data_IF_685619746590
#
_entry.id   IF_685619746590
#
_cell.length_a   1.000
_cell.length_b   1.000
_cell.length_c   1.000
_cell.angle_alpha   90.00
_cell.angle_beta   90.00
_cell.angle_gamma   90.00
#
_symmetry.space_group_name_H-M   'P 1'
#
loop_
_entity.id
_entity.type
_entity.pdbx_description
1 polymer ?
#
# COMPACT_ATOMS: atom_id res chain seq x y z
N UNK A 1 5.43 16.28 -76.48
CA UNK A 1 3.76 16.13 -75.46
C UNK A 1 4.01 15.75 -74.48
N UNK A 2 3.69 16.79 -73.66
CA UNK A 2 3.94 16.91 -72.16
C UNK A 2 2.16 16.87 -71.81
N UNK A 3 2.33 15.53 -70.86
CA UNK A 3 1.22 15.10 -69.94
C UNK A 3 1.41 16.16 -69.06
N UNK A 4 0.56 16.98 -68.67
CA UNK A 4 0.22 18.00 -67.81
C UNK A 4 -0.85 16.57 -66.84
N UNK A 5 -0.56 16.29 -65.85
CA UNK A 5 -1.68 15.62 -65.18
C UNK A 5 -2.19 16.40 -64.50
N UNK A 6 -3.33 17.48 -64.76
CA UNK A 6 -3.90 18.61 -63.72
C UNK A 6 -5.11 17.30 -62.94
N UNK A 7 -4.26 16.86 -61.86
CA UNK A 7 -5.77 16.53 -61.10
C UNK A 7 -5.86 17.56 -59.86
N UNK A 8 -6.85 17.33 -60.09
CA UNK A 8 -7.62 18.60 -58.96
C UNK A 8 -7.33 19.04 -57.68
N UNK A 9 -7.48 19.85 -56.75
CA UNK A 9 -7.05 20.23 -55.63
C UNK A 9 -7.72 19.32 -55.10
N UNK A 10 -9.26 19.11 -54.95
CA UNK A 10 -9.77 18.21 -53.96
C UNK A 10 -9.45 16.67 -54.19
N UNK A 11 -9.10 16.12 -55.39
CA UNK A 11 -8.20 14.33 -55.18
C UNK A 11 -7.19 14.37 -54.80
N UNK A 12 -5.88 15.75 -54.66
CA UNK A 12 -5.07 15.72 -53.80
C UNK A 12 -5.47 15.92 -52.56
N UNK A 13 -6.55 16.47 -51.84
CA UNK A 13 -6.85 16.47 -50.14
C UNK A 13 -7.34 15.56 -49.88
N UNK A 14 -7.97 14.76 -50.72
CA UNK A 14 -8.41 13.44 -50.71
C UNK A 14 -7.47 12.07 -50.64
N UNK A 15 -6.89 11.91 -51.57
CA UNK A 15 -5.70 11.18 -51.42
C UNK A 15 -4.78 11.47 -50.35
N UNK A 16 -4.28 12.30 -50.14
CA UNK A 16 -3.87 13.04 -48.89
C UNK A 16 -4.55 12.92 -47.18
N UNK A 17 -6.06 12.49 -47.03
CA UNK A 17 -6.17 12.34 -46.03
C UNK A 17 -6.57 10.62 -46.15
N UNK A 18 -6.73 9.91 -47.06
CA UNK A 18 -6.48 8.46 -46.88
C UNK A 18 -5.27 7.94 -46.74
N UNK A 19 -4.16 8.52 -47.44
CA UNK A 19 -2.92 7.71 -46.63
C UNK A 19 -2.50 8.25 -45.59
N UNK A 20 -3.08 9.31 -44.39
CA UNK A 20 -2.90 9.42 -43.19
C UNK A 20 -3.99 8.88 -42.85
N UNK A 21 -5.13 8.15 -42.62
CA UNK A 21 -5.93 7.63 -42.62
C UNK A 21 -5.38 6.20 -42.65
N UNK A 22 -5.22 5.67 -43.82
CA UNK A 22 -4.33 4.12 -43.91
C UNK A 22 -3.19 4.40 -42.83
N UNK A 23 -2.17 5.29 -42.82
CA UNK A 23 -0.94 5.12 -41.75
C UNK A 23 -0.87 4.90 -40.61
N UNK A 24 -2.11 6.01 -40.24
CA UNK A 24 -2.55 5.92 -38.64
C UNK A 24 -3.36 4.37 -38.44
N UNK A 25 -4.07 3.59 -39.37
CA UNK A 25 -4.52 2.39 -38.78
C UNK A 25 -3.67 1.66 -38.99
N UNK A 26 -2.49 1.26 -39.36
CA UNK A 26 -1.35 0.19 -39.42
C UNK A 26 -0.62 0.44 -38.23
N UNK A 27 -0.27 2.06 -37.84
CA UNK A 27 0.73 1.81 -36.56
C UNK A 27 -0.07 2.05 -35.38
N UNK A 28 -1.37 2.05 -35.25
CA UNK A 28 -2.48 1.75 -34.04
C UNK A 28 -2.17 0.61 -33.37
N UNK A 29 -2.57 -0.78 -34.13
CA UNK A 29 -2.20 -1.60 -33.79
C UNK A 29 -0.89 -2.46 -33.73
N UNK A 30 0.11 -2.20 -34.56
CA UNK A 30 1.71 -2.58 -34.10
C UNK A 30 2.31 -1.59 -33.36
N UNK A 31 1.94 -0.35 -32.56
CA UNK A 31 2.20 0.12 -31.30
C UNK A 31 1.36 -0.22 -30.25
N UNK A 32 0.00 -0.73 -30.21
CA UNK A 32 0.12 -1.51 -29.51
C UNK A 32 0.26 -3.10 -28.81
N UNK A 33 0.57 -4.00 -29.92
CA UNK A 33 0.99 -4.73 -30.20
C UNK A 33 2.70 -5.04 -29.27
N UNK A 34 3.21 -3.66 -29.62
CA UNK A 34 4.47 -3.30 -29.37
C UNK A 34 4.06 -3.42 -27.72
N UNK A 35 3.34 -2.28 -27.48
CA UNK A 35 3.26 -2.08 -26.01
C UNK A 35 2.93 -3.22 -24.96
N UNK A 36 1.70 -4.17 -25.24
CA UNK A 36 1.54 -5.17 -24.81
C UNK A 36 3.08 -6.55 -24.97
N UNK A 37 3.43 -6.44 -26.06
CA UNK A 37 4.67 -7.40 -25.70
C UNK A 37 5.55 -7.05 -24.72
N UNK A 38 5.98 -5.49 -24.79
CA UNK A 38 6.66 -4.73 -23.42
C UNK A 38 6.43 -4.68 -22.26
N UNK A 39 4.73 -5.09 -22.14
CA UNK A 39 4.28 -5.55 -20.93
C UNK A 39 4.42 -6.49 -20.11
N UNK A 40 4.02 -7.30 -21.12
CA UNK A 40 4.14 -8.97 -21.08
C UNK A 40 6.14 -9.02 -20.79
N UNK A 41 6.62 -8.79 -20.80
CA UNK A 41 8.05 -9.05 -21.23
C UNK A 41 8.52 -8.44 -19.97
N UNK A 42 8.17 -7.02 -19.21
CA UNK A 42 8.35 -6.21 -17.82
C UNK A 42 7.64 -7.60 -16.99
N UNK A 43 6.76 -8.41 -17.19
CA UNK A 43 5.76 -8.90 -15.99
C UNK A 43 6.55 -10.29 -16.02
N UNK A 44 7.11 -10.74 -16.89
CA UNK A 44 7.56 -11.85 -17.07
C UNK A 44 9.10 -11.78 -16.22
N UNK A 45 10.24 -10.86 -16.53
CA UNK A 45 10.87 -10.36 -15.59
C UNK A 45 10.48 -10.16 -14.48
N UNK A 46 9.67 -9.39 -14.09
CA UNK A 46 8.99 -9.34 -12.29
C UNK A 46 9.03 -10.50 -11.61
N UNK A 47 8.29 -11.07 -12.42
CA UNK A 47 7.69 -12.71 -11.74
C UNK A 47 9.25 -13.98 -11.62
N UNK A 48 9.88 -13.70 -12.62
CA UNK A 48 11.26 -14.12 -12.63
C UNK A 48 12.16 -13.66 -11.63
N UNK A 49 11.74 -12.22 -11.06
CA UNK A 49 12.70 -11.81 -9.78
C UNK A 49 12.44 -12.48 -8.61
N UNK A 50 10.28 -12.25 -9.05
CA UNK A 50 10.04 -12.90 -7.74
C UNK A 50 10.09 -14.38 -7.04
N UNK A 51 10.37 -15.33 -8.17
CA UNK A 51 10.92 -16.71 -7.95
C UNK A 51 11.95 -16.68 -7.62
N UNK A 52 13.31 -16.45 -7.60
CA UNK A 52 14.31 -15.94 -7.80
C UNK A 52 14.38 -15.98 -5.98
N UNK A 53 13.97 -14.50 -5.94
CA UNK A 53 13.54 -13.70 -4.22
C UNK A 53 13.21 -15.29 -3.55
N UNK A 54 11.94 -15.98 -3.99
CA UNK A 54 11.61 -17.07 -3.33
C UNK A 54 12.73 -18.00 -2.84
N UNK A 55 13.43 -18.48 -4.16
CA UNK A 55 14.58 -19.45 -3.73
C UNK A 55 15.55 -18.99 -3.20
N UNK A 56 15.62 -17.53 -2.90
CA UNK A 56 16.88 -17.00 -2.26
C UNK A 56 16.50 -17.50 -0.27
N UNK A 57 15.25 -17.05 0.05
CA UNK A 57 14.62 -16.81 0.75
C UNK A 57 14.96 -18.94 1.63
N UNK A 58 14.22 -19.31 0.43
CA UNK A 58 14.34 -21.15 0.84
C UNK A 58 16.38 -21.61 0.97
N UNK A 59 17.09 -20.80 0.27
CA UNK A 59 18.45 -21.13 0.44
C UNK A 59 19.17 -20.68 1.44
N UNK A 60 18.56 -19.94 2.31
CA UNK A 60 18.70 -19.19 3.28
C UNK A 60 18.37 -19.81 4.99
N UNK A 61 17.17 -20.39 4.77
CA UNK A 61 16.80 -21.31 5.50
C UNK A 61 17.38 -22.53 5.57
N UNK A 62 17.65 -23.34 4.74
CA UNK A 62 18.51 -24.11 4.48
C UNK A 62 19.73 -24.23 4.89
N UNK A 63 20.55 -22.80 4.62
CA UNK A 63 21.72 -22.05 5.46
C UNK A 63 21.98 -22.39 6.79
N UNK A 64 20.26 -21.56 7.14
CA UNK A 64 20.12 -21.47 9.07
C UNK A 64 20.12 -23.30 9.41
N UNK A 65 19.12 -24.15 8.58
CA UNK A 65 19.05 -25.38 9.63
C UNK A 65 19.89 -26.11 9.42
N UNK A 66 21.02 -26.08 8.49
CA UNK A 66 22.56 -26.65 8.57
C UNK A 66 23.45 -26.05 9.37
N UNK A 67 23.34 -24.57 9.84
CA UNK A 67 24.25 -23.95 10.15
C UNK A 67 23.65 -24.51 11.85
N UNK A 68 21.95 -25.07 12.11
CA UNK A 68 21.52 -25.02 13.59
C UNK A 68 21.71 -26.49 14.07
N UNK A 69 22.07 -27.44 12.74
CA UNK A 69 22.03 -28.79 12.76
C UNK A 69 23.73 -29.16 14.04
N UNK A 70 24.68 -28.29 13.08
CA UNK A 70 25.98 -27.86 13.35
C UNK A 70 26.03 -27.86 14.72
N UNK A 71 25.52 -26.74 15.13
CA UNK A 71 25.65 -26.02 16.36
C UNK A 71 25.23 -27.16 17.42
N UNK A 72 24.57 -27.77 17.33
CA UNK A 72 23.86 -28.90 18.23
C UNK A 72 24.45 -30.16 18.27
N UNK A 73 25.82 -30.36 17.40
CA UNK A 73 26.64 -31.78 17.28
C UNK A 73 27.55 -32.06 18.57
N UNK A 74 27.25 -33.32 19.13
CA UNK A 74 28.19 -33.52 20.60
C UNK A 74 29.80 -33.94 20.08
N UNK A 75 30.36 -34.51 20.72
CA UNK A 75 31.75 -34.33 20.36
C UNK A 75 32.00 -35.70 19.69
N UNK A 76 31.21 -36.54 19.80
CA UNK A 76 31.08 -38.00 19.17
C UNK A 76 31.05 -37.31 17.40
N UNK A 77 29.97 -36.83 17.21
CA UNK A 77 29.26 -36.66 16.47
C UNK A 77 30.58 -35.52 15.53
N UNK A 78 30.51 -34.90 16.35
CA UNK A 78 32.11 -33.84 15.52
C UNK A 78 33.38 -34.48 15.51
N UNK A 79 33.67 -35.75 15.74
CA UNK A 79 34.74 -36.45 15.56
C UNK A 79 33.97 -37.37 14.38
N UNK A 80 33.44 -38.24 13.85
CA UNK A 80 32.19 -38.17 13.00
C UNK A 80 32.25 -37.58 11.59
N UNK A 81 32.65 -36.19 11.67
CA UNK A 81 31.76 -35.19 10.98
C UNK A 81 33.33 -35.09 9.67
N UNK A 82 32.54 -35.00 8.29
CA UNK A 82 33.42 -34.97 7.36
C UNK A 82 33.47 -33.93 7.04
N UNK A 83 34.33 -33.14 7.21
CA UNK A 83 34.81 -31.45 7.49
C UNK A 83 34.96 -31.03 6.04
N UNK A 84 35.49 -32.15 5.00
CA UNK A 84 35.92 -31.68 4.03
C UNK A 84 34.08 -31.48 2.69
N UNK A 85 33.24 -32.63 3.01
CA UNK A 85 32.13 -32.54 2.68
C UNK A 85 31.39 -31.33 3.31
N UNK A 86 31.45 -31.34 4.52
CA UNK A 86 30.80 -30.25 4.87
C UNK A 86 31.13 -28.23 4.35
N UNK A 87 32.51 -28.19 3.90
CA UNK A 87 32.74 -27.20 3.38
C UNK A 87 32.46 -27.27 2.07
N UNK A 88 32.32 -27.84 1.46
CA UNK A 88 31.78 -28.23 -0.17
C UNK A 88 30.30 -27.63 -0.18
N UNK A 89 29.46 -28.30 0.90
CA UNK A 89 28.10 -27.52 0.49
C UNK A 89 28.00 -26.58 1.08
N UNK A 90 28.60 -25.69 2.38
CA UNK A 90 28.65 -23.94 1.84
C UNK A 90 29.13 -23.71 0.96
N UNK A 91 30.29 -23.88 0.63
CA UNK A 91 30.85 -23.21 -0.79
C UNK A 91 29.39 -22.69 -2.00
N UNK A 92 28.67 -24.55 -2.14
CA UNK A 92 28.02 -24.47 -2.77
C UNK A 92 26.43 -23.49 -2.26
N UNK A 93 25.75 -23.52 -1.23
CA UNK A 93 25.34 -22.73 -0.34
C UNK A 93 25.67 -21.10 -0.41
N UNK A 94 26.72 -20.78 -0.36
CA UNK A 94 27.25 -19.30 -0.32
C UNK A 94 27.01 -18.86 -1.99
N UNK A 95 27.83 -19.93 -2.88
CA UNK A 95 27.19 -19.69 -4.53
C UNK A 95 25.96 -19.22 -5.07
N UNK A 96 25.16 -20.18 -4.36
CA UNK A 96 23.40 -20.07 -4.99
C UNK A 96 23.41 -18.38 -3.93
N UNK A 97 23.32 -18.53 -3.04
CA UNK A 97 23.27 -16.90 -2.49
C UNK A 97 23.38 -15.95 -3.22
N UNK A 98 24.62 -15.86 -3.70
CA UNK A 98 25.49 -14.52 -4.66
C UNK A 98 24.60 -14.61 -5.83
N UNK A 99 24.57 -15.98 -6.51
CA UNK A 99 23.89 -16.15 -7.72
C UNK A 99 22.16 -15.42 -7.98
N UNK A 100 21.26 -15.80 -6.09
CA UNK A 100 20.23 -15.22 -6.19
C UNK A 100 19.87 -13.89 -5.62
N UNK A 101 21.03 -13.03 -5.38
CA UNK A 101 21.30 -11.56 -4.44
C UNK A 101 21.08 -11.10 -5.84
N UNK A 102 21.96 -11.69 -7.01
CA UNK A 102 21.67 -10.53 -8.45
C UNK A 102 20.27 -10.15 -9.02
N UNK A 103 19.17 -11.09 -8.65
CA UNK A 103 17.83 -10.68 -8.94
C UNK A 103 17.52 -9.51 -8.29
N UNK A 104 17.58 -9.96 -6.59
CA UNK A 104 17.02 -8.76 -5.46
C UNK A 104 17.47 -7.10 -5.68
N UNK A 105 19.13 -7.13 -6.38
CA UNK A 105 19.76 -6.20 -6.62
C UNK A 105 19.11 -5.57 -7.81
N UNK A 106 18.67 -6.31 -9.01
CA UNK A 106 17.87 -5.63 -10.22
C UNK A 106 16.62 -5.04 -9.77
N UNK A 107 15.45 -5.79 -8.72
CA UNK A 107 14.55 -5.43 -7.94
C UNK A 107 14.66 -3.84 -7.38
N UNK A 108 15.38 -4.06 -6.19
CA UNK A 108 15.55 -2.62 -5.61
C UNK A 108 16.32 -1.45 -6.77
N UNK A 109 17.03 -2.44 -7.54
CA UNK A 109 17.23 -0.93 -8.61
C UNK A 109 16.27 -0.45 -9.41
N UNK A 110 14.98 -1.19 -10.33
CA UNK A 110 13.82 -1.12 -10.31
C UNK A 110 12.60 -0.65 -9.97
N UNK A 111 12.63 -0.48 -8.63
CA UNK A 111 11.93 -0.08 -7.70
C UNK A 111 12.74 1.79 -7.33
N UNK A 112 13.56 1.68 -6.99
CA UNK A 112 14.26 3.42 -7.26
C UNK A 112 13.74 3.87 -8.50
N UNK A 113 14.35 3.03 -9.37
CA UNK A 113 13.50 3.76 -10.80
C UNK A 113 12.27 4.32 -10.52
N UNK A 114 11.36 3.71 -10.17
CA UNK A 114 9.54 3.99 -10.09
C UNK A 114 9.78 4.97 -9.15
N UNK A 115 10.47 4.64 -7.95
CA UNK A 115 10.10 5.72 -7.01
C UNK A 115 10.07 6.89 -7.44
N UNK A 116 11.22 7.07 -8.24
CA UNK A 116 12.07 8.30 -9.01
C UNK A 116 11.25 9.32 -10.21
N UNK A 117 10.67 8.18 -10.65
CA UNK A 117 9.43 8.30 -11.84
C UNK A 117 8.34 8.99 -11.45
N UNK A 118 7.75 8.55 -10.10
CA UNK A 118 6.38 8.67 -9.71
C UNK A 118 7.24 10.26 -8.80
N UNK A 119 7.63 10.73 -9.31
CA UNK A 119 8.40 12.09 -8.40
C UNK A 119 7.68 11.96 -6.61
N UNK A 120 8.32 10.88 -5.88
CA UNK A 120 8.01 10.05 -4.59
C UNK A 120 8.74 11.46 -3.55
N UNK A 121 8.37 11.73 -3.03
CA UNK A 121 8.86 12.69 -1.31
C UNK A 121 10.41 11.68 -1.08
N UNK A 122 11.44 12.90 -0.99
CA UNK A 122 12.64 13.01 -0.54
C UNK A 122 12.71 11.84 0.62
N UNK A 123 11.95 11.69 1.01
CA UNK A 123 11.82 10.98 2.65
C UNK A 123 11.81 9.14 2.04
N UNK A 124 10.91 9.09 0.99
CA UNK A 124 10.56 7.77 0.62
C UNK A 124 11.78 6.94 0.29
N UNK A 125 12.77 7.91 -0.63
CA UNK A 125 13.76 7.82 -1.25
C UNK A 125 14.81 7.38 -0.53
N UNK A 126 14.73 8.11 0.47
CA UNK A 126 15.96 8.17 1.68
C UNK A 126 15.45 6.49 2.44
N UNK A 127 14.26 6.36 2.76
CA UNK A 127 14.35 4.87 3.14
C UNK A 127 14.50 3.80 2.77
N UNK A 128 14.37 4.10 1.14
CA UNK A 128 14.51 2.79 0.07
C UNK A 128 16.01 2.70 0.02
N UNK A 129 16.61 3.89 0.11
CA UNK A 129 18.60 3.79 0.32
C UNK A 129 18.73 2.99 1.45
N UNK A 130 18.35 3.50 2.76
CA UNK A 130 18.77 2.94 3.71
C UNK A 130 18.54 1.19 3.59
N UNK A 131 16.93 0.90 3.20
CA UNK A 131 17.01 -0.85 2.74
C UNK A 131 17.42 -1.42 2.39
N UNK A 132 18.05 -0.91 1.38
CA UNK A 132 19.19 -1.53 0.38
C UNK A 132 20.71 -1.45 1.00
N UNK A 133 20.98 -0.31 2.16
CA UNK A 133 22.08 -0.59 2.33
C UNK A 133 21.76 -1.20 3.23
N UNK A 134 20.98 -1.45 4.11
CA UNK A 134 20.92 -2.63 5.46
C UNK A 134 20.93 -4.09 4.94
N UNK A 135 20.25 -4.17 3.80
CA UNK A 135 20.09 -5.12 2.93
C UNK A 135 21.50 -6.12 2.69
N UNK A 136 22.28 -5.21 1.92
CA UNK A 136 23.47 -5.18 1.40
C UNK A 136 24.84 -5.45 3.11
N UNK A 137 24.75 -4.79 3.72
CA UNK A 137 25.40 -4.85 4.88
C UNK A 137 24.85 -6.16 5.49
N UNK A 138 23.93 -7.06 5.89
CA UNK A 138 23.94 -7.95 6.65
C UNK A 138 23.62 -9.26 5.76
N UNK A 139 23.47 -8.99 4.13
CA UNK A 139 24.34 -9.90 3.08
C UNK A 139 25.97 -10.05 3.12
N UNK A 140 26.70 -9.15 3.20
CA UNK A 140 27.96 -9.12 3.18
C UNK A 140 28.49 -9.83 4.27
N UNK A 141 27.56 -9.50 5.39
CA UNK A 141 28.08 -10.47 6.77
C UNK A 141 28.14 -11.59 6.68
N UNK A 142 26.56 -12.06 6.58
CA UNK A 142 26.43 -13.38 5.96
C UNK A 142 27.34 -14.40 4.85
N UNK A 143 27.61 -13.87 3.77
CA UNK A 143 29.07 -14.31 2.94
C UNK A 143 30.18 -14.26 3.50
N UNK A 144 30.79 -13.33 4.35
CA UNK A 144 31.77 -13.73 5.19
C UNK A 144 31.73 -14.24 6.45
N UNK A 145 30.59 -14.56 6.74
CA UNK A 145 30.80 -15.97 7.71
C UNK A 145 30.56 -17.11 7.29
N UNK A 146 30.13 -17.41 6.30
CA UNK A 146 29.88 -18.64 5.31
C UNK A 146 31.50 -19.21 5.14
N UNK A 147 32.03 -17.77 4.56
CA UNK A 147 33.64 -17.88 3.87
C UNK A 147 34.10 -18.69 5.36
N UNK A 148 33.87 -18.44 6.29
CA UNK A 148 34.83 -18.40 7.45
C UNK A 148 34.70 -20.05 8.29
N UNK A 149 33.86 -20.05 7.73
CA UNK A 149 33.04 -21.84 7.75
C UNK A 149 34.00 -22.53 6.88
N UNK A 150 33.92 -22.42 5.10
CA UNK A 150 34.64 -22.90 4.30
C UNK A 150 36.33 -22.89 4.51
N UNK A 151 36.14 -21.74 5.03
CA UNK A 151 38.54 -21.34 5.45
C UNK A 151 38.36 -22.51 6.61
N UNK A 152 38.03 -22.85 7.88
CA UNK A 152 38.30 -23.60 9.13
C UNK A 152 39.39 -24.56 8.87
N UNK A 153 40.08 -24.66 9.81
CA UNK A 153 41.58 -25.89 9.62
C UNK A 153 40.87 -26.66 10.37
N UNK A 154 40.75 -26.85 11.64
CA UNK A 154 40.48 -27.83 12.61
C UNK A 154 38.71 -28.04 12.88
N UNK A 155 38.12 -29.10 13.29
CA UNK A 155 36.83 -29.19 13.79
C UNK A 155 36.79 -28.32 15.42
N UNK A 156 37.87 -27.87 15.85
CA UNK A 156 37.56 -26.91 16.75
C UNK A 156 36.92 -25.86 16.82
N UNK A 157 37.44 -25.32 15.51
CA UNK A 157 36.99 -23.93 15.16
C UNK A 157 35.57 -23.93 14.51
N UNK A 158 34.65 -24.68 14.32
CA UNK A 158 33.96 -24.83 13.35
C UNK A 158 32.71 -24.62 14.49
N UNK A 159 32.84 -24.52 15.64
CA UNK A 159 31.23 -24.67 16.50
C UNK A 159 31.74 -22.90 16.43
N UNK A 160 32.20 -22.31 16.89
CA UNK A 160 32.31 -20.78 17.49
C UNK A 160 32.09 -20.17 15.77
N UNK A 161 32.48 -20.18 14.76
CA UNK A 161 31.99 -19.96 13.18
C UNK A 161 30.61 -20.00 12.55
N UNK A 162 30.36 -21.22 13.12
CA UNK A 162 28.71 -21.50 13.54
C UNK A 162 27.85 -21.21 14.17
N UNK A 163 28.35 -20.56 15.56
CA UNK A 163 27.81 -19.65 16.33
C UNK A 163 27.32 -18.31 16.27
N UNK A 164 29.05 -17.79 15.24
CA UNK A 164 28.90 -16.37 15.15
C UNK A 164 27.70 -16.54 13.78
N UNK A 165 27.81 -17.33 13.13
CA UNK A 165 27.02 -17.14 11.35
C UNK A 165 25.40 -17.43 12.00
N UNK A 166 24.86 -18.08 13.09
CA UNK A 166 23.59 -18.11 13.38
C UNK A 166 23.35 -16.98 14.22
N UNK A 167 24.06 -16.80 15.13
CA UNK A 167 23.54 -14.88 16.06
C UNK A 167 23.50 -14.09 15.02
N UNK A 168 24.05 -13.96 13.92
CA UNK A 168 23.32 -13.22 13.05
C UNK A 168 22.31 -13.15 12.34
N UNK A 169 22.40 -14.27 11.84
CA UNK A 169 20.98 -15.02 10.89
C UNK A 169 19.69 -15.08 11.56
N UNK A 170 19.75 -15.51 12.84
CA UNK A 170 18.07 -15.91 13.45
C UNK A 170 17.66 -14.15 13.38
N UNK A 171 17.40 -13.32 14.43
CA UNK A 171 17.48 -11.84 14.53
C UNK A 171 16.62 -11.63 13.24
N UNK A 172 17.01 -11.68 11.75
CA UNK A 172 16.61 -11.40 10.68
C UNK A 172 15.30 -11.87 10.17
N UNK A 173 14.89 -13.59 10.76
CA UNK A 173 14.36 -14.05 10.38
C UNK A 173 12.67 -13.56 10.92
N UNK A 174 13.01 -12.92 11.74
CA UNK A 174 11.65 -12.83 12.83
C UNK A 174 11.13 -10.97 12.23
N UNK A 175 11.68 -10.74 10.74
CA UNK A 175 11.27 -9.19 10.73
C UNK A 175 10.17 -9.35 9.68
N UNK A 176 9.56 -10.83 9.58
CA UNK A 176 8.62 -10.68 8.55
C UNK A 176 7.00 -11.56 9.01
N UNK A 177 7.24 -11.82 10.06
CA UNK A 177 6.32 -12.00 11.08
C UNK A 177 5.32 -10.85 11.82
N UNK A 178 4.36 -10.37 11.09
CA UNK A 178 2.94 -9.46 11.22
C UNK A 178 1.99 -10.59 12.06
N UNK A 179 1.93 -9.72 13.35
CA UNK A 179 1.46 -10.13 14.23
C UNK A 179 -0.41 -10.27 13.38
N UNK A 180 -0.34 -11.20 14.01
CA UNK A 180 -2.00 -11.66 12.86
C UNK A 180 -2.99 -10.04 13.04
N UNK A 181 -3.78 -10.22 12.43
CA UNK A 181 -4.50 -8.91 12.60
C UNK A 181 -5.41 -9.13 13.79
N UNK A 182 -5.40 -8.89 15.06
CA UNK A 182 -6.38 -8.50 16.44
C UNK A 182 -7.37 -7.56 15.77
N UNK A 183 -8.40 -7.79 15.98
CA UNK A 183 -9.73 -6.49 15.70
C UNK A 183 -9.58 -5.65 17.19
N UNK A 184 -9.40 -6.28 18.09
CA UNK A 184 -9.01 -6.06 19.55
C UNK A 184 -7.69 -4.46 20.04
N UNK A 185 -6.75 -4.68 18.53
CA UNK A 185 -6.09 -3.89 19.22
C UNK A 185 -5.83 -3.08 17.99
N UNK A 186 -7.10 -2.67 17.28
CA UNK A 186 -7.20 -1.68 16.49
C UNK A 186 -7.06 0.06 17.47
N UNK A 187 -6.69 0.89 17.09
CA UNK A 187 -6.41 2.52 17.36
C UNK A 187 -8.08 2.54 17.71
N UNK A 188 -8.97 2.13 16.72
CA UNK A 188 -10.16 2.69 17.50
C UNK A 188 -11.14 1.40 17.54
N UNK A 189 -11.30 0.59 18.78
CA UNK A 189 -11.54 -0.24 18.64
C UNK A 189 -13.58 -0.09 18.97
N UNK A 190 -13.91 -1.78 18.18
CA UNK A 190 -15.56 -2.12 18.21
C UNK A 190 -15.65 -1.85 19.72
N UNK A 191 -17.00 -0.66 19.53
CA UNK A 191 -17.61 -0.63 21.06
C UNK A 191 -18.19 -2.52 21.71
N UNK A 192 -17.93 -2.17 22.87
CA UNK A 192 -17.77 -4.12 23.64
C UNK A 192 -19.52 -4.48 23.55
N UNK A 193 -20.31 -3.92 23.43
CA UNK A 193 -21.39 -4.55 23.41
C UNK A 193 -22.52 -3.79 23.78
N UNK A 194 -21.69 -3.40 25.48
CA UNK A 194 -22.02 -3.03 26.52
C UNK A 194 -22.97 -1.58 26.30
N UNK A 195 -23.79 -1.55 25.52
CA UNK A 195 -24.30 -0.59 25.43
C UNK A 195 -25.62 -0.44 26.73
N UNK A 196 -26.00 0.52 27.44
CA UNK A 196 -26.52 0.64 29.15
C UNK A 196 -28.00 0.33 28.08
N UNK A 197 -29.10 -0.36 28.96
CA UNK A 197 -30.07 -0.57 28.43
C UNK A 197 -31.10 1.12 28.36
N UNK A 198 -32.08 0.57 27.49
CA UNK A 198 -33.17 2.27 27.85
C UNK A 198 -32.88 2.41 29.32
N UNK A 199 -33.25 4.11 29.41
CA UNK A 199 -33.73 4.26 30.64
C UNK A 199 -35.44 4.01 30.61
N UNK A 200 -35.86 3.06 31.46
CA UNK A 200 -37.41 3.04 31.64
C UNK A 200 -38.03 3.90 32.30
N UNK A 201 -37.47 4.27 33.55
CA UNK A 201 -37.65 5.35 34.21
C UNK A 201 -37.87 6.84 34.13
N UNK A 202 -38.96 7.07 34.09
CA UNK A 202 -39.30 8.72 33.95
C UNK A 202 -38.30 9.93 35.10
N UNK A 203 -38.26 9.25 36.67
CA UNK A 203 -36.94 9.65 37.66
C UNK A 203 -35.69 9.60 36.88
N UNK A 204 -35.26 8.81 36.72
CA UNK A 204 -33.82 8.01 36.35
C UNK A 204 -33.76 8.94 34.77
N UNK A 205 -34.39 9.50 33.57
CA UNK A 205 -34.37 10.23 32.96
C UNK A 205 -34.08 12.22 33.04
N UNK A 206 -34.97 12.06 34.25
CA UNK A 206 -35.06 13.22 34.58
C UNK A 206 -33.33 13.62 35.06
N UNK A 207 -32.62 12.94 36.12
CA UNK A 207 -31.73 12.52 36.49
C UNK A 207 -30.45 13.02 35.63
N UNK A 208 -30.03 12.34 34.50
CA UNK A 208 -29.37 12.24 33.48
C UNK A 208 -29.61 13.29 32.88
N UNK A 209 -30.66 14.02 32.36
CA UNK A 209 -31.51 14.99 31.13
C UNK A 209 -32.00 15.84 31.92
N UNK A 210 -31.54 16.54 33.21
CA UNK A 210 -32.63 17.86 33.77
C UNK A 210 -32.89 18.97 32.94
N UNK A 211 -34.01 18.67 32.84
CA UNK A 211 -34.96 19.41 32.00
C UNK A 211 -35.64 20.44 32.53
N UNK A 212 -35.13 21.99 32.39
CA UNK A 212 -36.04 22.87 32.97
C UNK A 212 -37.24 23.18 33.07
N UNK A 213 -38.35 22.63 33.65
CA UNK A 213 -39.75 22.73 33.48
C UNK A 213 -40.64 24.21 33.07
N UNK A 214 -40.70 24.62 31.83
CA UNK A 214 -41.15 25.53 31.27
C UNK A 214 -42.91 25.72 31.31
N UNK A 215 -43.21 25.99 33.02
CA UNK A 215 -44.41 26.53 33.50
C UNK A 215 -45.15 27.55 32.43
N UNK A 216 -46.16 26.72 31.77
CA UNK A 216 -46.73 27.50 31.06
C UNK A 216 -48.43 27.60 32.12
N UNK A 217 -48.51 28.87 32.71
CA UNK A 217 -49.96 29.43 33.06
C UNK A 217 -51.16 29.00 31.96
N UNK A 218 -51.01 29.01 30.78
CA UNK A 218 -52.03 29.02 29.53
C UNK A 218 -52.74 27.89 29.37
N UNK A 219 -53.88 28.04 29.40
CA UNK A 219 -54.66 26.77 28.68
C UNK A 219 -55.08 26.35 27.36
N UNK A 220 -53.94 27.53 26.52
CA UNK A 220 -53.67 27.63 25.15
C UNK A 220 -52.48 27.46 24.75
N UNK A 221 -51.70 27.22 24.14
CA UNK A 221 -50.55 27.09 23.81
C UNK A 221 -50.49 27.94 22.18
N UNK A 222 -49.72 29.04 22.68
CA UNK A 222 -49.45 29.63 21.69
C UNK A 222 -47.72 29.41 20.76
N UNK A 223 -48.06 29.58 19.64
CA UNK A 223 -46.11 29.37 19.26
C UNK A 223 -45.00 30.24 19.58
N UNK A 224 -44.93 31.47 20.24
CA UNK A 224 -44.24 32.16 20.74
C UNK A 224 -44.16 31.70 22.29
N UNK A 225 -44.81 30.92 22.58
CA UNK A 225 -44.52 30.32 23.86
C UNK A 225 -43.89 29.19 23.88
N UNK A 226 -43.25 28.63 22.82
CA UNK A 226 -42.48 27.47 22.94
C UNK A 226 -40.89 28.12 22.26
N UNK A 227 -40.66 29.57 22.38
CA UNK A 227 -39.74 30.40 22.51
C UNK A 227 -38.05 30.17 23.33
N UNK A 228 -38.21 29.32 24.57
CA UNK A 228 -37.79 28.86 25.46
C UNK A 228 -36.76 27.67 24.78
N UNK A 229 -37.26 27.58 23.50
CA UNK A 229 -36.19 26.40 22.76
C UNK A 229 -35.41 27.37 22.05
N UNK A 230 -33.72 27.12 22.13
CA UNK A 230 -32.99 28.27 21.20
C UNK A 230 -33.37 28.14 19.40
N UNK A 231 -33.87 28.90 19.13
CA UNK A 231 -33.98 29.51 17.74
C UNK A 231 -32.70 29.04 16.86
N UNK A 232 -32.21 28.33 16.42
CA UNK A 232 -31.30 28.34 15.69
C UNK A 232 -30.55 29.81 15.17
N UNK A 233 -30.14 30.21 15.31
CA UNK A 233 -29.30 31.24 15.17
C UNK A 233 -28.93 31.47 13.85
N UNK A 234 -28.63 32.55 13.35
CA UNK A 234 -27.77 32.84 11.72
C UNK A 234 -26.42 32.18 11.58
N UNK A 235 -25.89 31.50 12.77
CA UNK A 235 -24.36 31.13 13.09
C UNK A 235 -24.52 29.42 12.59
N UNK A 236 -25.29 28.85 12.49
CA UNK A 236 -26.03 27.47 11.68
C UNK A 236 -25.93 27.99 10.39
N UNK A 237 -26.36 28.75 9.42
CA UNK A 237 -25.99 28.46 8.12
C UNK A 237 -24.53 28.95 7.98
N UNK A 238 -24.00 29.70 8.60
CA UNK A 238 -21.99 29.76 8.03
C UNK A 238 -21.28 28.20 7.94
N UNK A 239 -20.62 28.96 6.96
CA UNK A 239 -19.74 27.96 6.59
C UNK A 239 -18.96 26.96 7.50
N UNK A 240 -18.86 25.66 7.56
CA UNK A 240 -17.66 25.10 8.45
C UNK A 240 -16.87 24.32 7.57
N UNK A 241 -16.19 23.72 8.88
CA UNK A 241 -14.80 22.87 7.82
C UNK A 241 -15.28 21.82 6.95
N UNK A 242 -16.37 21.34 7.26
CA UNK A 242 -17.28 20.37 6.80
C UNK A 242 -18.70 20.47 5.85
N UNK A 243 -18.22 21.67 5.44
CA UNK A 243 -19.75 22.48 5.00
C UNK A 243 -19.07 24.01 4.14
N UNK A 244 -18.60 23.72 2.79
CA UNK A 244 -18.12 24.98 2.58
C UNK A 244 -19.30 25.44 1.29
N UNK A 245 -19.47 27.09 1.61
CA UNK A 245 -20.20 27.88 0.50
C UNK A 245 -19.65 28.14 -0.45
N UNK A 246 -19.41 28.05 -1.78
CA UNK A 246 -19.18 28.27 -2.81
C UNK A 246 -19.49 29.47 -3.66
N UNK A 247 -19.43 30.01 -4.40
CA UNK A 247 -19.60 30.90 -5.14
C UNK A 247 -20.44 30.61 -6.06
N UNK A 248 -20.41 28.96 -6.56
CA UNK A 248 -21.52 28.06 -7.24
C UNK A 248 -22.57 27.62 -6.81
N UNK A 249 -22.30 27.42 -5.74
CA UNK A 249 -23.89 26.97 -5.10
C UNK A 249 -24.19 28.16 -4.61
N UNK A 250 -23.77 29.11 -4.41
CA UNK A 250 -24.66 30.57 -3.92
C UNK A 250 -25.19 30.74 -5.93
N UNK A 251 -24.84 31.08 -6.70
CA UNK A 251 -25.41 30.70 -7.67
C UNK A 251 -26.44 30.08 -8.33
N UNK A 252 -26.20 28.29 -7.87
CA UNK A 252 -27.05 27.46 -8.02
C UNK A 252 -28.48 28.08 -7.47
N UNK A 253 -28.52 28.48 -6.06
CA UNK A 253 -29.24 29.05 -5.06
C UNK A 253 -29.89 30.39 -5.35
N UNK A 254 -29.28 30.72 -6.41
CA UNK A 254 -30.05 31.99 -6.85
C UNK A 254 -31.03 31.39 -7.90
N UNK A 255 -30.43 30.55 -9.18
CA UNK A 255 -30.58 29.69 -9.92
C UNK A 255 -32.14 29.39 -9.77
N UNK A 256 -32.47 28.61 -8.74
CA UNK A 256 -33.53 27.86 -7.68
C UNK A 256 -34.47 28.59 -6.84
N UNK A 257 -34.19 30.30 -7.30
CA UNK A 257 -35.23 31.16 -6.38
C UNK A 257 -35.01 30.80 -5.19
N UNK A 258 -34.02 30.87 -4.12
CA UNK A 258 -33.46 30.31 -2.99
C UNK A 258 -35.18 29.92 -2.45
N UNK A 259 -35.67 28.48 -3.11
CA UNK A 259 -36.78 28.22 -2.51
C UNK A 259 -35.86 26.58 -2.34
N UNK A 260 -36.76 26.16 -0.55
CA UNK A 260 -35.73 25.31 -0.10
C UNK A 260 -36.40 23.78 -0.51
N UNK A 261 -37.90 23.71 -1.08
CA UNK A 261 -38.28 22.62 -2.05
C UNK A 261 -37.67 22.57 -3.34
N UNK A 262 -37.20 23.28 -3.99
CA UNK A 262 -36.37 23.43 -5.08
C UNK A 262 -35.15 22.99 -5.29
N UNK A 263 -34.50 23.29 -4.20
CA UNK A 263 -33.39 22.97 -3.65
C UNK A 263 -33.26 21.62 -3.10
N UNK A 264 -33.52 21.43 -2.41
CA UNK A 264 -33.69 19.67 -1.87
C UNK A 264 -34.28 18.86 -2.93
N UNK A 265 -34.97 19.14 -3.83
CA UNK A 265 -35.11 17.59 -5.29
C UNK A 265 -34.23 18.23 -5.79
N UNK A 266 -33.66 19.11 -6.22
CA UNK A 266 -32.04 19.31 -6.93
C UNK A 266 -30.83 18.26 -6.68
N UNK A 267 -30.84 18.48 -5.19
CA UNK A 267 -29.66 17.60 -4.46
C UNK A 267 -30.26 15.99 -4.55
N UNK A 268 -31.43 16.06 -4.17
CA UNK A 268 -31.65 14.75 -4.22
C UNK A 268 -31.58 14.17 -5.76
N UNK A 269 -31.96 14.30 -6.86
CA UNK A 269 -32.20 14.03 -7.93
C UNK A 269 -30.42 13.90 -8.72
N UNK A 270 -29.72 15.20 -8.25
CA UNK A 270 -28.24 15.45 -8.74
C UNK A 270 -27.23 14.94 -7.84
N UNK A 271 -27.51 14.57 -7.07
CA UNK A 271 -26.41 14.18 -5.75
C UNK A 271 -26.59 12.82 -5.40
N UNK A 272 -25.81 11.41 -5.97
CA UNK A 272 -26.14 10.29 -5.21
C UNK A 272 -25.28 10.23 -3.67
N UNK A 273 -26.27 10.45 -2.69
CA UNK A 273 -26.54 10.03 -1.66
C UNK A 273 -25.89 8.56 -1.33
N UNK A 274 -24.46 8.61 -0.65
CA UNK A 274 -23.42 7.15 -0.42
C UNK A 274 -23.75 7.31 0.77
N UNK A 275 -24.43 5.90 1.46
CA UNK A 275 -24.55 6.16 2.92
C UNK A 275 -23.23 5.69 4.02
N UNK A 276 -21.69 6.21 3.98
CA UNK A 276 -21.05 5.97 4.00
C UNK A 276 -20.70 6.40 5.39
N UNK A 277 -20.80 5.94 6.90
CA UNK A 277 -20.59 6.40 8.41
C UNK A 277 -19.29 6.20 8.33
N UNK A 278 -18.27 7.41 8.78
CA UNK A 278 -17.21 7.93 9.41
C UNK A 278 -16.26 8.24 8.42
N UNK A 279 -15.06 8.53 9.12
CA UNK A 279 -13.77 9.21 8.56
C UNK A 279 -12.77 8.58 7.10
N UNK A 280 -13.62 8.03 6.20
CA UNK A 280 -13.09 7.20 5.35
C UNK A 280 -12.56 7.71 4.41
N UNK A 281 -13.55 9.27 4.49
CA UNK A 281 -12.95 10.39 3.00
C UNK A 281 -12.64 11.68 3.76
N UNK A 282 -12.26 11.70 4.65
CA UNK A 282 -11.29 12.76 5.14
C UNK A 282 -9.69 12.72 5.14
#
# INVERSE_FOLDING_TARGET
MQYESSFSPFMRTIASIVIVTFTMLILQPAAMAAQVMHEEYKQAVADKAREQAVQLTKTLQTVEVKLAKLQTIDTAQLAELNLGQTKKSFRSLKQQVVALDEAVRVDFATTKQHLVEQKLPVEILQRHQTAVATYQQHLATLLANLEAIIMVKNKGQLHDKVAKALKHLQPLQKQGKYPKFDPNNLPFNVPDGKVRPPLEDKQELKKLFPAKPIKLAATTLLPEMLAAATIPDSSYLEATEDVQITPEIDALALELGHNPVKIYNWVHDNIKFIPTYGSIQG
#
